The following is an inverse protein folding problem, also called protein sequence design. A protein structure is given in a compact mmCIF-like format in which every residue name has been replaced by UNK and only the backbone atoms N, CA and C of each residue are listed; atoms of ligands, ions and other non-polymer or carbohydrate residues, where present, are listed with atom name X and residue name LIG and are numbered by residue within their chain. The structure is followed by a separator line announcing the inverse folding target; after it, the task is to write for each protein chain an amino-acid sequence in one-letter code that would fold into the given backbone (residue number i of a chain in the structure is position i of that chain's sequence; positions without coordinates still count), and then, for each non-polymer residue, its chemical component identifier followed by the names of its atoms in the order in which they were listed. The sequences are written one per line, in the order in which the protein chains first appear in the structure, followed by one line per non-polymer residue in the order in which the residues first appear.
data_IF_425156839189
#
_entry.id   IF_425156839189
#
_cell.length_a   1.000
_cell.length_b   1.000
_cell.length_c   1.000
_cell.angle_alpha   90.00
_cell.angle_beta   90.00
_cell.angle_gamma   90.00
#
_symmetry.space_group_name_H-M   'P 1'
#
loop_
_entity.id
_entity.type
_entity.pdbx_description
1 polymer ?
#
# COMPACT_ATOMS: atom_id res chain seq x y z
N UNK A 1 -24.27 -13.89 -1.33
CA UNK A 1 -23.15 -13.20 -0.12
C UNK A 1 -23.10 -14.35 0.53
N UNK A 2 -21.71 -14.66 0.58
CA UNK A 2 -21.16 -15.93 0.87
C UNK A 2 -20.66 -15.49 2.70
N UNK A 3 -20.74 -15.87 3.80
CA UNK A 3 -19.99 -15.31 4.92
C UNK A 3 -19.55 -17.10 4.81
N UNK A 4 -18.06 -16.40 4.71
CA UNK A 4 -16.85 -17.52 5.14
C UNK A 4 -17.42 -17.75 6.75
N UNK A 5 -17.53 -18.73 7.06
CA UNK A 5 -17.28 -19.31 8.75
C UNK A 5 -15.85 -19.75 8.75
N UNK A 6 -15.05 -18.70 9.81
CA UNK A 6 -14.03 -18.91 9.86
C UNK A 6 -13.61 -20.00 10.99
N UNK A 7 -14.12 -21.10 10.87
CA UNK A 7 -13.69 -22.83 11.41
C UNK A 7 -12.89 -23.26 10.86
N UNK A 8 -12.12 -24.10 11.69
CA UNK A 8 -10.71 -25.34 11.57
C UNK A 8 -11.61 -26.37 10.40
N UNK A 9 -12.77 -26.77 10.52
CA UNK A 9 -13.86 -27.54 9.83
C UNK A 9 -13.99 -27.36 8.16
N UNK A 10 -13.62 -26.27 7.60
CA UNK A 10 -13.77 -25.79 6.64
C UNK A 10 -12.61 -26.32 5.66
N UNK A 11 -11.43 -26.60 6.03
CA UNK A 11 -10.38 -26.93 5.75
C UNK A 11 -10.06 -28.61 5.42
N UNK A 12 -10.81 -29.47 6.13
CA UNK A 12 -11.29 -30.69 6.35
C UNK A 12 -11.55 -31.47 5.02
N UNK A 13 -12.86 -30.49 5.07
CA UNK A 13 -13.79 -31.13 3.44
C UNK A 13 -13.77 -30.36 2.58
N UNK A 14 -12.98 -31.19 1.77
CA UNK A 14 -13.03 -30.46 0.47
C UNK A 14 -13.91 -30.07 -0.24
N UNK A 15 -14.49 -28.54 -0.05
CA UNK A 15 -15.48 -28.05 -0.42
C UNK A 15 -15.45 -27.43 -2.19
N UNK A 16 -16.75 -28.39 -2.88
CA UNK A 16 -16.31 -27.97 -4.21
C UNK A 16 -16.15 -26.58 -4.69
N UNK A 17 -15.46 -26.77 -5.20
CA UNK A 17 -14.56 -24.89 -5.70
C UNK A 17 -13.37 -24.52 -5.31
N UNK A 18 -12.99 -24.99 -3.57
CA UNK A 18 -11.59 -24.42 -3.17
C UNK A 18 -10.17 -25.00 -3.77
N UNK A 19 -9.25 -23.92 -4.26
CA UNK A 19 -8.67 -24.35 -5.27
C UNK A 19 -7.34 -25.14 -4.20
N UNK A 20 -6.70 -26.28 -4.03
CA UNK A 20 -6.13 -27.00 -3.96
C UNK A 20 -4.57 -26.13 -4.03
N UNK A 21 -4.19 -25.94 -2.34
CA UNK A 21 -2.93 -25.22 -2.33
C UNK A 21 -3.16 -23.55 -1.22
N UNK A 22 -4.87 -23.19 -0.84
CA UNK A 22 -4.87 -22.64 0.46
C UNK A 22 -4.87 -23.23 1.69
N UNK A 23 -4.76 -24.69 2.26
CA UNK A 23 -4.59 -24.76 2.99
C UNK A 23 -2.60 -24.86 3.10
N UNK A 24 -2.00 -25.37 2.25
CA UNK A 24 -0.67 -24.86 2.17
C UNK A 24 -0.18 -23.87 2.39
N UNK A 25 -0.56 -22.59 1.93
CA UNK A 25 -0.57 -21.41 2.37
C UNK A 25 -0.43 -20.80 3.63
N UNK A 26 -1.66 -21.50 3.83
CA UNK A 26 -2.52 -20.94 5.89
C UNK A 26 -1.28 -21.77 6.48
N UNK A 27 -0.77 -23.30 5.96
CA UNK A 27 0.16 -23.83 7.04
C UNK A 27 1.73 -23.41 6.86
N UNK A 28 2.08 -22.66 5.68
CA UNK A 28 3.00 -21.53 5.89
C UNK A 28 3.20 -20.47 6.55
N UNK A 29 2.07 -19.85 6.15
CA UNK A 29 1.80 -18.76 7.52
C UNK A 29 2.06 -18.57 8.57
N UNK A 30 1.30 -19.98 8.88
CA UNK A 30 1.82 -20.89 10.67
C UNK A 30 2.95 -21.19 11.08
N UNK A 31 3.43 -21.82 10.12
CA UNK A 31 5.10 -21.95 10.19
C UNK A 31 5.97 -21.18 10.05
N UNK A 32 6.05 -19.54 9.32
CA UNK A 32 6.19 -18.40 9.73
C UNK A 32 6.21 -17.75 11.12
N UNK A 33 4.54 -17.62 11.57
CA UNK A 33 4.31 -17.51 12.39
C UNK A 33 4.93 -18.18 13.88
N UNK A 34 5.23 -19.06 13.36
CA UNK A 34 5.80 -20.20 14.67
C UNK A 34 7.39 -19.82 14.72
N UNK A 35 7.72 -18.72 14.10
CA UNK A 35 9.48 -18.97 13.87
C UNK A 35 9.71 -17.35 14.61
N UNK A 36 9.48 -17.54 15.87
CA UNK A 36 10.17 -16.18 16.54
C UNK A 36 11.49 -15.66 15.85
N UNK A 37 11.63 -15.11 14.96
CA UNK A 37 12.54 -14.73 14.43
C UNK A 37 12.49 -12.91 14.10
N UNK A 38 13.57 -12.24 14.32
CA UNK A 38 13.62 -10.83 13.67
C UNK A 38 14.43 -10.66 12.43
N UNK A 39 13.99 -9.77 11.92
CA UNK A 39 14.71 -9.40 10.44
C UNK A 39 15.72 -8.83 10.58
N UNK A 40 17.15 -8.80 11.00
CA UNK A 40 17.96 -8.18 10.62
C UNK A 40 18.40 -7.42 9.18
N UNK A 41 18.34 -5.81 9.60
CA UNK A 41 19.66 -5.90 7.94
C UNK A 41 20.66 -4.97 8.61
N UNK A 42 21.85 -4.79 7.61
CA UNK A 42 22.50 -3.70 8.45
C UNK A 42 22.62 -2.22 8.58
N UNK A 43 21.45 -1.96 7.75
CA UNK A 43 20.91 -0.77 8.32
C UNK A 43 19.58 -0.12 8.71
N UNK A 44 19.43 0.12 9.51
CA UNK A 44 17.72 0.63 10.07
C UNK A 44 17.43 1.98 9.53
N UNK A 45 16.51 1.84 8.61
CA UNK A 45 16.25 3.28 8.21
C UNK A 45 15.14 3.89 8.49
N UNK A 46 14.96 3.78 9.83
CA UNK A 46 13.75 4.74 10.16
C UNK A 46 14.59 5.96 10.71
N UNK A 47 13.55 7.14 10.19
CA UNK A 47 14.20 8.39 10.25
C UNK A 47 13.05 9.16 11.19
N UNK A 48 13.69 10.51 11.63
CA UNK A 48 12.67 11.53 12.60
C UNK A 48 12.08 12.43 11.20
N UNK A 49 11.10 13.27 10.94
CA UNK A 49 11.08 14.18 10.56
C UNK A 49 10.88 15.27 11.02
N UNK A 50 11.43 16.05 11.49
CA UNK A 50 11.27 17.31 12.30
C UNK A 50 10.09 18.15 12.73
N UNK A 51 9.88 18.73 13.47
CA UNK A 51 8.63 19.78 14.07
C UNK A 51 8.78 20.77 12.97
N UNK A 52 7.52 21.19 12.54
CA UNK A 52 7.95 22.39 11.31
C UNK A 52 8.06 21.56 9.99
N UNK A 53 8.27 21.06 9.69
CA UNK A 53 8.59 20.22 8.30
C UNK A 53 7.13 20.16 7.87
N UNK A 54 7.09 20.95 6.33
CA UNK A 54 5.82 21.01 5.41
C UNK A 54 5.84 19.25 4.84
N UNK A 55 4.31 19.64 4.55
CA UNK A 55 3.53 18.37 4.30
C UNK A 55 2.60 18.69 3.16
N UNK A 56 2.69 18.14 1.84
CA UNK A 56 1.63 18.48 1.14
C UNK A 56 0.50 17.34 0.76
N UNK A 57 -0.72 17.58 0.77
CA UNK A 57 -1.71 16.23 0.70
C UNK A 57 -2.47 17.26 -0.50
N UNK A 58 -3.39 16.28 -1.66
CA UNK A 58 -3.88 16.40 -2.58
C UNK A 58 -5.31 16.00 -2.13
N UNK A 59 -6.28 16.50 -1.95
CA UNK A 59 -7.88 16.47 -1.76
C UNK A 59 -9.34 16.75 -2.66
N UNK A 60 -10.35 16.48 -2.78
CA UNK A 60 -11.11 17.14 -3.45
C UNK A 60 -11.66 17.94 -2.40
N UNK A 61 -12.02 17.96 -0.79
CA UNK A 61 -12.30 18.57 0.00
C UNK A 61 -11.59 18.56 1.38
N UNK A 62 -11.32 19.89 1.14
CA UNK A 62 -10.35 19.94 2.48
C UNK A 62 -11.04 20.26 3.79
N UNK A 63 -12.40 20.63 3.43
CA UNK A 63 -12.95 20.73 4.91
C UNK A 63 -13.29 19.46 5.73
N UNK A 64 -13.16 18.28 4.80
CA UNK A 64 -13.72 16.76 5.48
C UNK A 64 -12.68 16.30 6.22
N UNK A 65 -11.52 16.82 6.01
CA UNK A 65 -9.88 16.52 6.56
C UNK A 65 -9.52 16.21 7.59
N UNK A 66 -10.15 15.90 8.69
CA UNK A 66 -10.17 16.52 9.84
C UNK A 66 -8.60 15.39 10.70
N UNK A 67 -9.57 14.29 10.80
CA UNK A 67 -9.18 13.23 11.39
C UNK A 67 -8.81 11.69 10.54
N UNK A 68 -7.86 11.18 11.51
CA UNK A 68 -7.13 9.77 10.97
C UNK A 68 -6.06 9.53 10.37
N UNK A 69 -5.95 8.34 9.27
CA UNK A 69 -4.56 8.93 8.15
C UNK A 69 -4.57 9.27 6.93
N UNK A 70 -3.25 9.89 7.18
CA UNK A 70 -3.17 10.91 6.46
C UNK A 70 -2.20 10.73 5.32
N UNK A 71 -2.93 10.25 3.86
CA UNK A 71 -1.25 10.26 3.19
C UNK A 71 -0.79 11.37 2.53
N UNK A 72 0.23 11.93 2.34
CA UNK A 72 1.22 13.28 2.55
C UNK A 72 2.79 12.77 1.38
N UNK A 73 2.85 14.00 0.73
CA UNK A 73 4.31 14.49 0.39
C UNK A 73 5.13 14.97 1.44
N UNK A 74 6.22 15.01 1.13
CA UNK A 74 6.97 16.59 1.81
C UNK A 74 8.55 16.48 1.47
N UNK A 75 8.82 15.75 0.34
CA UNK A 75 9.96 16.22 -1.14
C UNK A 75 9.67 17.47 -1.77
N UNK A 76 10.10 18.19 -2.50
CA UNK A 76 9.42 18.88 -3.62
C UNK A 76 9.33 18.20 -5.00
N UNK A 77 10.08 16.98 -5.32
CA UNK A 77 9.82 16.47 -6.20
C UNK A 77 8.27 15.09 -6.49
N UNK A 78 8.57 14.79 -4.72
CA UNK A 78 7.38 13.99 -4.59
C UNK A 78 6.41 14.64 -4.50
N UNK A 79 6.24 15.89 -4.41
CA UNK A 79 5.33 16.94 -4.47
C UNK A 79 4.52 17.58 -5.54
N UNK A 80 5.71 17.54 -6.63
CA UNK A 80 5.02 17.41 -7.78
C UNK A 80 4.07 16.66 -8.37
N UNK A 81 5.01 15.03 -8.59
CA UNK A 81 4.34 13.90 -9.05
C UNK A 81 2.91 13.86 -8.14
N UNK A 82 3.07 13.95 -6.87
CA UNK A 82 1.56 13.68 -5.79
C UNK A 82 0.66 14.62 -6.29
N UNK A 83 0.75 15.99 -6.79
CA UNK A 83 -0.16 16.96 -7.13
C UNK A 83 -0.72 16.45 -8.57
N UNK A 84 0.12 15.79 -9.44
CA UNK A 84 -0.45 15.39 -10.76
C UNK A 84 -1.55 13.96 -10.88
N UNK A 85 -0.55 12.77 -9.70
CA UNK A 85 -1.06 11.71 -9.95
C UNK A 85 -2.55 11.71 -9.14
N UNK A 86 -2.80 12.36 -8.23
CA UNK A 86 -3.73 12.24 -7.61
C UNK A 86 -4.69 13.53 -7.75
N UNK A 87 -4.99 14.18 -8.48
CA UNK A 87 -5.72 14.87 -9.13
C UNK A 87 -6.04 14.29 -10.12
N UNK A 88 -4.83 13.53 -10.70
CA UNK A 88 -5.73 12.58 -12.17
C UNK A 88 -6.57 11.59 -11.81
N UNK A 89 -6.14 11.02 -10.63
CA UNK A 89 -6.74 10.18 -10.43
C UNK A 89 -8.49 9.96 -9.73
N UNK A 90 -8.39 11.38 -9.12
CA UNK A 90 -9.46 11.63 -8.18
C UNK A 90 -10.68 11.91 -9.69
N UNK A 91 -9.97 13.04 -10.39
CA UNK A 91 -11.10 12.78 -12.30
C UNK A 91 -11.58 11.67 -12.48
N UNK A 92 -10.48 10.94 -12.58
CA UNK A 92 -10.86 9.75 -13.20
C UNK A 92 -11.55 8.76 -12.65
N UNK A 93 -11.80 8.45 -11.27
CA UNK A 93 -12.36 7.57 -10.46
C UNK A 93 -13.33 7.97 -9.94
N UNK A 94 -13.52 9.73 -9.62
CA UNK A 94 -14.12 9.75 -9.23
C UNK A 94 -15.37 10.65 -9.75
N UNK A 95 -14.62 11.54 -10.92
CA UNK A 95 -15.45 12.48 -11.64
C UNK A 95 -15.02 13.96 -10.95
N UNK A 96 -14.01 14.26 -10.05
CA UNK A 96 -13.45 15.58 -9.00
C UNK A 96 -12.73 16.44 -10.10
N UNK A 97 -13.40 17.45 -10.60
CA UNK A 97 -12.68 18.24 -11.30
C UNK A 97 -12.22 19.48 -10.87
N UNK A 98 -12.40 19.98 -9.62
CA UNK A 98 -11.40 20.67 -8.46
C UNK A 98 -10.81 19.91 -7.77
N UNK A 99 -9.20 20.51 -7.39
CA UNK A 99 -8.65 19.81 -6.64
C UNK A 99 -7.72 20.58 -5.55
N UNK A 100 -7.45 20.62 -4.46
CA UNK A 100 -6.73 21.16 -3.08
C UNK A 100 -5.23 20.64 -2.92
N UNK A 101 -4.30 21.26 -2.97
CA UNK A 101 -3.27 21.44 -1.87
C UNK A 101 -3.37 21.88 -0.77
N UNK A 102 -3.53 20.97 0.54
CA UNK A 102 -3.45 21.21 1.74
C UNK A 102 -2.12 21.25 1.96
N UNK A 103 -1.28 22.65 2.46
CA UNK A 103 0.11 22.22 2.83
C UNK A 103 -0.10 22.77 4.22
N UNK A 104 0.72 21.60 4.84
CA UNK A 104 0.46 21.40 6.39
C UNK A 104 1.92 21.48 6.39
N UNK A 105 2.02 21.50 8.06
CA UNK A 105 3.34 21.79 9.17
C UNK A 105 3.04 20.77 10.34
N UNK A 106 4.50 19.81 10.18
CA UNK A 106 4.53 19.21 11.42
C UNK A 106 4.54 20.01 12.94
N UNK A 107 3.51 19.74 13.91
CA UNK A 107 3.45 20.33 15.14
C UNK A 107 4.48 19.33 16.24
N UNK A 108 4.91 18.09 15.99
CA UNK A 108 6.10 17.53 16.57
C UNK A 108 6.89 16.81 15.77
N UNK A 109 8.16 16.14 16.27
CA UNK A 109 9.12 15.03 15.44
C UNK A 109 8.14 14.23 14.93
N UNK A 110 8.24 13.82 13.85
CA UNK A 110 7.45 12.65 13.07
C UNK A 110 8.31 11.54 13.17
N UNK A 111 8.49 10.09 13.40
CA UNK A 111 8.93 8.99 13.32
C UNK A 111 8.78 8.25 12.59
N UNK A 112 9.35 7.91 11.52
CA UNK A 112 9.10 7.12 10.42
C UNK A 112 9.50 5.79 10.67
N UNK A 113 8.49 4.38 10.77
CA UNK A 113 9.17 3.53 10.79
C UNK A 113 10.40 2.79 9.61
N UNK A 114 10.89 2.15 9.93
CA UNK A 114 11.50 0.94 8.61
C UNK A 114 11.28 0.39 8.04
N UNK A 115 11.15 -0.15 6.87
CA UNK A 115 10.53 -1.24 6.52
C UNK A 115 10.95 -3.02 7.12
N UNK A 116 12.45 -2.35 7.45
CA UNK A 116 12.42 -3.62 8.75
C UNK A 116 11.07 -3.69 9.60
N UNK A 117 11.55 -2.41 10.71
CA UNK A 117 10.20 -2.06 11.66
C UNK A 117 8.83 -3.17 10.95
N UNK A 118 8.50 -2.51 9.65
CA UNK A 118 7.20 -2.75 9.56
C UNK A 118 7.05 -4.76 8.95
N UNK A 119 8.37 -4.73 8.79
CA UNK A 119 8.31 -6.49 8.56
C UNK A 119 8.51 -7.49 9.36
N UNK A 120 9.28 -6.76 10.91
CA UNK A 120 8.79 -7.56 12.27
C UNK A 120 7.95 -7.27 12.23
N UNK A 121 7.43 -6.15 12.20
CA UNK A 121 5.62 -6.09 12.83
C UNK A 121 5.05 -6.85 12.29
N UNK A 122 4.76 -6.84 10.89
CA UNK A 122 3.75 -8.18 10.07
C UNK A 122 4.26 -9.50 10.77
N UNK A 123 5.55 -9.90 11.37
CA UNK A 123 5.98 -10.93 11.59
C UNK A 123 5.08 -11.58 13.51
N UNK A 124 5.11 -10.32 14.08
CA UNK A 124 4.79 -10.60 15.51
C UNK A 124 3.31 -10.74 15.59
N UNK A 125 2.37 -10.03 14.40
CA UNK A 125 1.34 -10.18 14.11
C UNK A 125 0.60 -11.26 13.62
N UNK A 126 1.63 -12.07 12.78
CA UNK A 126 1.40 -13.65 12.34
C UNK A 126 1.57 -14.54 13.49
N UNK A 127 2.65 -14.54 14.40
CA UNK A 127 3.18 -14.98 15.39
C UNK A 127 2.27 -14.97 16.56
N UNK A 128 1.12 -13.79 17.02
CA UNK A 128 0.24 -13.87 17.63
C UNK A 128 -1.38 -14.51 17.08
N UNK A 129 -1.21 -14.53 15.71
CA UNK A 129 -1.86 -14.89 15.11
C UNK A 129 -3.61 -13.69 14.87
N UNK A 130 -3.43 -12.65 15.03
CA UNK A 130 -4.16 -11.30 14.88
C UNK A 130 -4.59 -11.17 13.47
N UNK A 131 -3.62 -11.18 12.49
CA UNK A 131 -4.21 -10.76 11.26
C UNK A 131 -4.77 -11.91 10.60
N UNK A 132 -5.83 -11.15 10.18
CA UNK A 132 -6.59 -11.67 8.95
C UNK A 132 -6.03 -12.73 7.74
N UNK A 133 -5.62 -13.77 7.91
CA UNK A 133 -4.86 -14.51 7.33
C UNK A 133 -5.00 -15.31 5.69
N UNK A 134 -6.59 -15.23 5.39
CA UNK A 134 -7.64 -15.19 4.60
C UNK A 134 -7.75 -14.06 3.71
N UNK A 135 -7.23 -13.09 4.30
CA UNK A 135 -7.63 -12.22 3.38
C UNK A 135 -6.13 -11.85 2.82
N UNK A 136 -4.79 -12.34 3.30
CA UNK A 136 -4.09 -12.16 2.86
C UNK A 136 -3.74 -13.28 1.67
N UNK A 137 -4.28 -14.66 1.63
CA UNK A 137 -4.53 -15.51 0.68
C UNK A 137 -5.10 -15.38 0.16
N UNK A 138 -6.44 -14.51 -0.32
CA UNK A 138 -7.65 -14.68 -1.18
C UNK A 138 -6.60 -13.10 -2.53
N UNK A 139 -5.68 -12.28 -1.13
CA UNK A 139 -4.66 -11.30 -2.27
C UNK A 139 -3.87 -12.44 -2.96
N UNK A 140 -3.17 -13.30 -2.73
CA UNK A 140 -2.53 -14.27 -3.55
C UNK A 140 -3.27 -14.83 -4.68
N UNK A 141 -3.97 -14.66 -4.90
CA UNK A 141 -4.76 -15.28 -6.12
C UNK A 141 -5.32 -14.59 -6.85
N UNK A 142 -5.34 -13.09 -6.48
CA UNK A 142 -5.53 -11.98 -7.51
C UNK A 142 -4.26 -11.44 -8.03
N UNK A 143 -3.04 -11.97 -7.21
CA UNK A 143 -1.55 -11.20 -7.57
C UNK A 143 -0.62 -12.61 -8.10
N UNK A 144 -0.95 -13.66 -8.17
CA UNK A 144 -0.50 -14.79 -9.16
C UNK A 144 -0.60 -15.12 -10.26
N UNK A 145 -0.02 -15.49 -11.74
CA UNK A 145 -0.52 -15.95 -12.84
C UNK A 145 -0.59 -17.32 -12.68
N UNK A 146 -0.82 -18.16 -14.10
CA UNK A 146 -1.59 -19.16 -13.91
C UNK A 146 -0.37 -20.72 -13.43
N UNK A 147 0.82 -19.74 -13.37
CA UNK A 147 2.28 -21.24 -12.97
C UNK A 147 2.29 -20.76 -11.23
N UNK A 148 1.31 -19.36 -10.44
CA UNK A 148 1.42 -19.32 -9.44
C UNK A 148 2.30 -18.47 -8.66
N UNK A 149 3.58 -17.97 -10.03
CA UNK A 149 4.35 -16.88 -9.85
C UNK A 149 3.36 -15.43 -9.33
N UNK A 150 3.97 -14.96 -8.34
CA UNK A 150 3.71 -13.19 -8.41
C UNK A 150 3.70 -12.49 -9.44
N UNK A 151 2.75 -11.63 -9.45
CA UNK A 151 3.27 -10.39 -10.75
C UNK A 151 2.54 -9.03 -10.13
N UNK A 152 3.21 -8.03 -10.82
CA UNK A 152 2.78 -6.72 -10.61
C UNK A 152 3.90 -6.27 -9.57
N UNK A 153 2.48 -5.31 -8.23
CA UNK A 153 3.38 -4.70 -7.70
C UNK A 153 4.14 -5.99 -6.63
N UNK A 154 3.31 -6.77 -6.07
CA UNK A 154 3.90 -7.76 -5.01
C UNK A 154 5.06 -8.83 -5.59
N UNK A 155 5.21 -8.87 -6.54
CA UNK A 155 6.29 -9.54 -7.66
C UNK A 155 7.72 -8.64 -7.30
N UNK A 156 7.68 -7.26 -7.86
CA UNK A 156 8.10 -6.18 -7.35
C UNK A 156 9.13 -5.58 -5.81
N UNK A 157 7.94 -5.90 -4.82
CA UNK A 157 8.69 -6.19 -3.71
C UNK A 157 9.13 -7.49 -2.95
N UNK A 158 8.27 -8.09 -3.86
CA UNK A 158 9.03 -9.21 -2.83
C UNK A 158 10.84 -9.41 -3.12
N UNK A 159 10.76 -9.26 -4.84
CA UNK A 159 12.11 -9.27 -5.79
C UNK A 159 13.09 -8.17 -4.63
N UNK A 160 12.45 -7.24 -4.73
CA UNK A 160 13.41 -5.99 -3.40
C UNK A 160 13.98 -6.75 -2.22
N UNK A 161 12.90 -7.57 -1.52
CA UNK A 161 13.49 -8.10 -0.17
C UNK A 161 14.03 -9.45 -0.23
N UNK A 162 13.91 -9.42 -1.26
CA UNK A 162 15.05 -11.20 -1.19
C UNK A 162 16.05 -10.62 -1.90
N UNK A 163 16.73 -9.99 -3.32
CA UNK A 163 17.95 -9.28 -2.96
C UNK A 163 18.66 -8.31 -1.60
N UNK A 164 17.55 -8.82 -0.99
CA UNK A 164 18.00 -7.54 0.55
C UNK A 164 18.04 -8.85 1.67
N UNK A 165 18.00 -9.90 1.09
CA UNK A 165 18.30 -11.14 2.31
C UNK A 165 17.22 -11.49 2.95
N UNK A 166 16.11 -11.18 2.40
CA UNK A 166 14.90 -11.69 2.82
C UNK A 166 14.38 -13.27 2.96
N UNK A 167 14.00 -13.94 3.66
CA UNK A 167 13.60 -15.75 3.14
C UNK A 167 12.81 -15.41 1.93
N UNK A 168 12.35 -15.77 1.09
CA UNK A 168 11.65 -15.56 0.11
C UNK A 168 10.13 -16.17 0.43
N UNK A 169 9.60 -17.48 1.41
CA UNK A 169 8.14 -17.25 1.86
C UNK A 169 8.28 -16.25 2.90
N UNK A 170 8.81 -15.35 3.53
CA UNK A 170 8.62 -14.21 3.71
C UNK A 170 8.01 -12.74 3.22
N UNK A 171 9.48 -12.88 2.41
CA UNK A 171 9.14 -11.91 1.28
C UNK A 171 7.62 -11.66 0.12
N UNK A 172 7.49 -13.38 0.13
CA UNK A 172 6.12 -13.49 -0.43
C UNK A 172 4.77 -12.84 0.13
N UNK A 173 4.82 -13.44 1.53
CA UNK A 173 3.96 -13.41 2.41
C UNK A 173 3.62 -11.76 3.11
N UNK A 174 4.84 -10.93 3.48
CA UNK A 174 4.81 -9.79 3.08
C UNK A 174 4.29 -8.87 2.20
N UNK A 175 4.73 -9.14 1.06
CA UNK A 175 4.30 -8.31 -0.37
C UNK A 175 3.09 -8.07 -0.69
N UNK A 176 2.48 -9.64 -0.22
CA UNK A 176 1.07 -9.84 -0.29
C UNK A 176 0.51 -8.95 0.70
N UNK A 177 0.53 -9.35 2.06
CA UNK A 177 0.34 -8.07 3.34
C UNK A 177 0.19 -6.61 2.96
N UNK A 178 1.52 -6.09 2.25
CA UNK A 178 1.41 -5.09 2.34
C UNK A 178 0.55 -4.33 1.05
N UNK A 179 -0.17 -5.70 0.09
CA UNK A 179 -0.87 -4.92 -0.62
C UNK A 179 -2.84 -5.20 -0.43
N UNK A 180 -2.65 -5.79 0.86
CA UNK A 180 -3.83 -6.23 1.85
C UNK A 180 -4.14 -4.99 2.51
N UNK A 181 -3.35 -4.25 2.81
CA UNK A 181 -3.46 -2.97 4.02
C UNK A 181 -4.31 -2.51 3.51
N UNK A 182 -4.19 -2.20 2.26
CA UNK A 182 -5.11 -1.10 1.41
C UNK A 182 -6.45 -1.30 1.40
N UNK A 183 -6.72 -2.27 1.35
CA UNK A 183 -8.00 -3.00 0.88
C UNK A 183 -8.65 -4.09 2.33
N UNK A 184 -8.05 -4.36 3.69
CA UNK A 184 -8.30 -4.25 4.75
C UNK A 184 -8.31 -3.91 5.25
N UNK A 185 -9.17 -3.06 6.16
CA UNK A 185 -9.01 -2.11 7.25
C UNK A 185 -8.68 -3.07 8.50
N UNK A 186 -9.60 -4.13 8.94
CA UNK A 186 -8.66 -4.73 9.97
C UNK A 186 -7.33 -4.83 10.31
N UNK A 187 -6.58 -5.56 8.99
CA UNK A 187 -5.73 -5.97 8.93
C UNK A 187 -4.29 -4.47 9.15
N UNK A 188 -5.18 -3.24 8.66
CA UNK A 188 -4.89 -2.43 8.60
C UNK A 188 -4.82 -1.75 9.45
N UNK A 189 -5.90 -1.86 10.52
CA UNK A 189 -5.71 -1.07 12.14
C UNK A 189 -4.79 -1.60 12.84
N UNK A 190 -4.99 -2.99 12.90
CA UNK A 190 -3.79 -3.89 13.50
C UNK A 190 -2.46 -3.52 13.63
N UNK A 191 -2.11 -3.40 11.85
CA UNK A 191 -0.54 -2.86 11.97
C UNK A 191 -0.41 -1.42 12.24
N UNK A 192 -1.02 -0.69 12.07
CA UNK A 192 -0.96 0.78 12.49
C UNK A 192 -0.45 0.56 14.10
N UNK A 193 -1.61 0.21 14.70
CA UNK A 193 -2.08 -0.03 15.76
C UNK A 193 -0.76 -0.61 16.80
N UNK A 194 -0.12 -1.29 16.14
CA UNK A 194 1.09 -2.29 16.44
C UNK A 194 2.68 -1.45 16.40
N UNK A 195 2.59 -0.77 15.05
CA UNK A 195 3.24 0.07 15.41
C UNK A 195 3.55 1.71 15.73
N UNK A 196 2.39 2.06 16.43
CA UNK A 196 1.82 3.18 17.14
C UNK A 196 2.27 2.85 18.53
N UNK A 197 2.23 1.42 18.90
CA UNK A 197 2.96 1.14 20.62
C UNK A 197 4.36 0.97 20.45
N UNK A 198 4.91 1.06 19.11
CA UNK A 198 6.55 0.70 18.97
C UNK A 198 6.88 2.24 18.68
N UNK A 199 6.14 3.48 18.63
CA UNK A 199 6.62 4.71 19.42
C UNK A 199 6.35 5.28 17.33
N UNK A 200 6.36 4.66 16.45
CA UNK A 200 6.32 5.44 15.45
C UNK A 200 5.28 6.08 15.52
N UNK A 201 5.57 7.01 14.52
CA UNK A 201 3.97 7.99 13.46
C UNK A 201 3.71 7.91 12.06
N UNK A 202 4.64 7.28 12.11
CA UNK A 202 4.37 7.40 10.23
C UNK A 202 5.20 5.91 9.35
N UNK A 203 4.60 5.71 8.23
CA UNK A 203 5.09 4.87 7.17
C UNK A 203 5.50 5.57 6.16
N UNK A 204 6.74 4.94 5.59
CA UNK A 204 6.13 4.85 3.56
C UNK A 204 5.20 3.85 3.04
N UNK A 205 4.62 5.03 1.90
CA UNK A 205 3.65 3.65 1.15
C UNK A 205 4.83 3.26 0.09
N UNK A 206 5.21 1.38 0.53
CA UNK A 206 6.33 1.19 -0.63
C UNK A 206 5.40 0.97 -1.94
N UNK A 207 4.57 0.67 -1.67
CA UNK A 207 3.22 0.17 -2.67
C UNK A 207 3.43 1.42 -4.00
N UNK A 208 2.86 2.83 -3.54
CA UNK A 208 2.77 3.68 -4.69
C UNK A 208 3.92 3.88 -4.90
N UNK A 209 5.28 4.23 -3.97
CA UNK A 209 6.96 4.27 -4.45
C UNK A 209 7.64 3.00 -5.67
N UNK A 210 6.63 2.11 -5.99
CA UNK A 210 6.87 0.83 -7.05
C UNK A 210 6.17 1.40 -7.85
N UNK A 211 5.20 2.07 -8.38
CA UNK A 211 3.54 2.53 -9.23
C UNK A 211 4.45 3.61 -10.22
N UNK A 212 4.36 4.75 -8.67
CA UNK A 212 4.47 6.33 -9.27
C UNK A 212 5.46 6.81 -9.09
N UNK A 213 6.65 6.07 -8.62
CA UNK A 213 7.90 6.74 -8.52
C UNK A 213 7.41 8.02 -7.47
N UNK A 214 7.03 8.15 -6.50
CA UNK A 214 6.35 8.90 -5.65
C UNK A 214 6.45 8.41 -4.10
N UNK A 215 6.91 8.86 -3.59
CA UNK A 215 6.89 8.33 -2.23
C UNK A 215 6.24 8.65 -1.44
N UNK A 216 4.61 8.63 -1.34
CA UNK A 216 3.98 9.48 0.22
C UNK A 216 4.31 8.96 1.33
N UNK A 217 4.04 9.40 2.70
CA UNK A 217 4.27 9.35 3.86
C UNK A 217 2.78 9.05 4.42
N UNK A 218 2.46 7.78 5.22
CA UNK A 218 0.90 7.68 5.86
C UNK A 218 1.42 7.43 7.04
N UNK A 219 0.68 9.09 7.86
CA UNK A 219 0.46 9.69 9.13
C UNK A 219 -0.29 8.91 9.87
N UNK A 220 -0.36 8.71 11.05
CA UNK A 220 -1.23 7.75 11.52
C UNK A 220 -2.00 8.57 11.82
N UNK A 221 -2.15 9.48 13.12
CA UNK A 221 -2.40 10.67 13.37
C UNK A 221 -2.32 12.26 13.31
N UNK A 222 -3.09 12.44 12.04
CA UNK A 222 -3.12 13.94 11.41
C UNK A 222 -3.69 14.84 11.83
N UNK A 223 -4.65 14.59 13.39
CA UNK A 223 -5.03 15.61 13.94
C UNK A 223 -4.00 15.81 14.77
N UNK A 224 -2.97 14.68 15.83
CA UNK A 224 -2.41 15.21 16.69
C UNK A 224 -0.36 15.64 15.89
N UNK A 225 -0.71 15.68 14.71
CA UNK A 225 0.78 15.31 13.80
C UNK A 225 0.84 16.81 13.06
N UNK A 226 -0.15 16.98 12.28
CA UNK A 226 -0.16 18.33 11.36
C UNK A 226 -1.04 18.82 11.50
N UNK A 227 -0.82 20.17 11.17
CA UNK A 227 -1.23 21.53 11.36
C UNK A 227 -1.29 21.93 9.76
N UNK A 228 -2.74 22.42 9.48
CA UNK A 228 -3.08 22.73 8.00
C UNK A 228 -2.51 24.43 7.97
N UNK A 229 -2.06 24.59 7.39
CA UNK A 229 -1.02 25.92 7.22
C UNK A 229 -1.78 26.65 6.02
N UNK A 230 -1.90 26.31 5.22
CA UNK A 230 -2.39 26.79 3.69
C UNK A 230 -3.21 25.63 2.71
N UNK A 231 -4.67 26.15 2.31
CA UNK A 231 -5.33 25.63 1.08
C UNK A 231 -4.75 26.30 -0.09
N UNK A 232 -4.32 25.84 -1.15
CA UNK A 232 -4.65 26.24 -2.69
C UNK A 232 -5.39 25.36 -3.47
N UNK A 233 -5.81 26.02 -4.27
CA UNK A 233 -7.00 25.54 -5.23
C UNK A 233 -5.81 25.06 -6.54
N UNK A 234 -5.62 23.80 -6.88
CA UNK A 234 -4.87 23.43 -8.07
C UNK A 234 -5.34 23.51 -9.51
N UNK A 235 -4.63 24.26 -10.21
CA UNK A 235 -5.46 24.18 -11.34
C UNK A 235 -5.91 23.15 -11.98
N UNK A 236 -7.39 23.31 -12.86
CA UNK A 236 -7.76 22.29 -13.41
C UNK A 236 -6.76 21.34 -14.35
N UNK A 237 -6.50 20.27 -13.47
CA UNK A 237 -5.65 19.22 -14.61
C UNK A 237 -6.17 19.18 -15.97
N UNK A 238 -6.91 19.59 -16.42
CA UNK A 238 -7.95 19.46 -17.86
C UNK A 238 -8.68 20.70 -18.50
N UNK A 239 -8.26 21.86 -18.10
CA UNK A 239 -8.12 23.59 -18.77
C UNK A 239 -7.14 22.80 -20.06
N UNK A 240 -6.00 22.00 -19.82
CA UNK A 240 -4.94 22.00 -20.69
C UNK A 240 -5.52 20.94 -21.38
N UNK A 241 -6.20 21.37 -22.68
CA UNK A 241 -7.11 20.37 -23.79
C UNK A 241 -5.95 19.20 -24.98
N UNK A 242 -4.68 19.68 -24.34
CA UNK A 242 -3.60 19.22 -25.36
C UNK A 242 -2.90 18.19 -24.62
N UNK A 243 -2.51 18.58 -23.17
CA UNK A 243 -2.23 17.47 -22.37
C UNK A 243 -2.96 16.18 -21.89
N UNK A 244 -4.16 16.99 -21.68
CA UNK A 244 -5.22 15.73 -21.47
C UNK A 244 -5.44 14.76 -22.97
N UNK A 245 -5.36 15.69 -24.20
CA UNK A 245 -5.75 14.68 -25.18
C UNK A 245 -4.26 13.97 -24.91
N UNK A 246 -3.34 13.74 -24.82
CA UNK A 246 -1.91 13.67 -24.68
C UNK A 246 -2.00 12.05 -23.72
N UNK A 247 -2.65 12.49 -22.79
CA UNK A 247 -2.73 11.57 -21.41
C UNK A 247 -3.61 10.68 -22.05
N UNK A 248 -5.41 10.81 -22.77
CA UNK A 248 -5.96 10.38 -23.41
C UNK A 248 -4.91 9.12 -24.55
N UNK A 249 -4.37 9.39 -25.05
CA UNK A 249 -3.62 8.78 -26.15
C UNK A 249 -2.93 7.82 -25.82
N UNK A 250 -1.89 8.13 -24.79
CA UNK A 250 -0.97 7.17 -24.07
C UNK A 250 -1.69 6.15 -23.27
N UNK A 251 -3.30 6.76 -23.07
CA UNK A 251 -3.69 5.36 -21.64
C UNK A 251 -4.51 4.87 -23.04
N UNK A 252 -5.04 4.87 -24.22
CA UNK A 252 -5.52 4.46 -25.24
C UNK A 252 -4.19 3.37 -26.00
N UNK A 253 -2.74 3.95 -26.26
CA UNK A 253 -1.81 3.18 -26.54
C UNK A 253 -1.25 2.08 -25.37
N UNK A 254 -1.48 2.46 -24.14
CA UNK A 254 -1.13 1.21 -23.13
C UNK A 254 -2.25 0.57 -23.19
N UNK A 255 -3.23 0.18 -23.22
CA UNK A 255 -4.55 -0.51 -23.57
C UNK A 255 -4.50 -1.05 -24.42
N UNK A 256 -3.91 -0.22 -26.04
CA UNK A 256 -3.92 -0.93 -26.95
C UNK A 256 -2.73 -2.21 -26.89
N UNK A 257 -1.54 -1.48 -26.28
CA UNK A 257 -0.66 -2.38 -25.92
C UNK A 257 -0.93 -3.63 -25.33
N UNK A 258 -1.37 -3.80 -24.02
CA UNK A 258 -1.99 -4.69 -23.44
C UNK A 258 -2.78 -5.20 -23.82
N UNK A 259 -3.84 -4.97 -24.58
CA UNK A 259 -5.00 -5.79 -25.96
C UNK A 259 -3.48 -6.87 -26.66
N UNK A 260 -3.38 -5.96 -27.24
CA UNK A 260 -1.70 -7.01 -27.85
C UNK A 260 -0.87 -7.83 -27.74
N UNK A 261 -0.94 -7.63 -26.35
CA UNK A 261 0.00 -8.24 -25.52
C UNK A 261 -0.67 -9.66 -24.83
N UNK A 262 -2.15 -9.02 -24.40
CA UNK A 262 -2.30 -10.29 -24.02
C UNK A 262 -3.24 -11.40 -25.08
N UNK A 263 -3.50 -10.44 -25.97
CA UNK A 263 -3.97 -11.50 -27.56
C UNK A 263 -2.40 -12.45 -27.93
N UNK A 264 -1.33 -11.79 -27.94
CA UNK A 264 -0.25 -12.79 -28.20
C UNK A 264 -0.06 -13.66 -26.91
N UNK A 265 -0.39 -13.52 -26.02
CA UNK A 265 -0.14 -14.15 -25.00
C UNK A 265 -1.27 -15.85 -24.83
N UNK A 266 -2.41 -15.34 -25.68
CA UNK A 266 -3.72 -16.37 -26.25
C UNK A 266 -4.83 -16.46 -25.09
N UNK A 267 -4.70 -15.35 -24.15
CA UNK A 267 -5.42 -14.43 -23.25
C UNK A 267 -6.74 -13.98 -23.70
N UNK A 268 -7.02 -13.84 -24.61
CA UNK A 268 -8.52 -13.13 -25.37
C UNK A 268 -8.56 -13.83 -26.91
#
# INVERSE_FOLDING_TARGET
MWQYNYSDDIYHYGVKGMKWGVRRDKEELDRLAGRAYKVEYNTDHSYTIKKGSKFHRVTANPKNEKTGYAYVSFTDEDVKGYRKEISTWLYEAKGVTRTFDMTMKATKDIKVASEIEKINTFIDLCSNKKLDSMSIIIQKESSTNKEGKLIGKPAKLKKILTNAGIDDGLATYYALFSMNIYVNDTNKKLFIDALKSKGYDAIEDTEDSLSHRINPLIIFERENSLKVTKVTELPEVYSDTDAWKKIKEDAKLANASTKEYLKKQGIE
#
